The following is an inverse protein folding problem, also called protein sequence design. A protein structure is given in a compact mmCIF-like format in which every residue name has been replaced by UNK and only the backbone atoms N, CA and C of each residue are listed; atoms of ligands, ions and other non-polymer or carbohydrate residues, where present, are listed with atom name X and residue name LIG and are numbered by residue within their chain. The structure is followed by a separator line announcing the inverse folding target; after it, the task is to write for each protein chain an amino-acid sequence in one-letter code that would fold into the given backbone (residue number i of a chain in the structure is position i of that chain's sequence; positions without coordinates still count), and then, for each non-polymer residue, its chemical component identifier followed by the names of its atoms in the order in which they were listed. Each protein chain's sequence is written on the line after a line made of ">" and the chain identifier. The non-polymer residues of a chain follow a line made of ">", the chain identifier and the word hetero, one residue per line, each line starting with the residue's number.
data_IF_315157415628
#
_entry.id   IF_315157415628
#
_cell.length_a   1.000
_cell.length_b   1.000
_cell.length_c   1.000
_cell.angle_alpha   90.00
_cell.angle_beta   90.00
_cell.angle_gamma   90.00
#
_symmetry.space_group_name_H-M   'P 1'
#
loop_
_entity.id
_entity.type
_entity.pdbx_description
1 polymer ?
#
# COMPACT_ATOMS: atom_id res chain seq x y z
N UNK A 1 12.77 14.73 -3.51
CA UNK A 1 10.76 14.48 -3.79
C UNK A 1 10.81 15.94 -2.70
N UNK A 2 9.69 16.53 -2.66
CA UNK A 2 8.77 17.47 -2.02
C UNK A 2 8.05 16.91 -0.89
N UNK A 3 7.62 17.14 0.41
CA UNK A 3 6.98 15.94 1.20
C UNK A 3 5.23 16.10 0.72
N UNK A 4 5.14 16.88 -0.02
CA UNK A 4 4.31 16.86 -0.62
C UNK A 4 3.88 15.37 -1.65
N UNK A 5 4.72 15.74 -2.56
CA UNK A 5 4.71 14.38 -3.57
C UNK A 5 4.78 12.48 -2.58
N UNK A 6 6.01 12.82 -1.12
CA UNK A 6 6.32 11.67 -0.39
C UNK A 6 4.92 11.51 0.05
N UNK A 7 4.13 12.43 0.78
CA UNK A 7 2.84 11.63 1.24
C UNK A 7 1.73 11.62 -0.19
N UNK A 8 1.92 12.06 -0.99
CA UNK A 8 0.88 11.96 -2.06
C UNK A 8 1.53 10.40 -2.26
N UNK A 9 2.71 9.59 -2.98
CA UNK A 9 3.14 8.69 -3.15
C UNK A 9 2.84 7.49 -1.90
N UNK A 10 2.90 7.86 -0.61
CA UNK A 10 2.25 6.75 0.34
C UNK A 10 1.22 6.73 0.25
N UNK A 11 0.21 7.74 0.41
CA UNK A 11 -1.26 7.86 0.16
C UNK A 11 -2.22 7.15 -0.65
N UNK A 12 -1.48 7.37 -1.54
CA UNK A 12 -1.64 6.59 -2.99
C UNK A 12 -2.23 5.32 -3.05
N UNK A 13 -1.60 4.22 -2.83
CA UNK A 13 -1.78 2.81 -2.63
C UNK A 13 -2.68 2.51 -1.77
N UNK A 14 -2.82 3.22 -0.52
CA UNK A 14 -3.96 2.99 0.57
C UNK A 14 -4.98 2.79 0.02
N UNK A 15 -5.35 4.09 -0.79
CA UNK A 15 -6.76 4.18 -1.82
C UNK A 15 -7.34 2.58 -2.64
N UNK A 16 -6.35 1.89 -3.09
CA UNK A 16 -6.56 0.28 -3.63
C UNK A 16 -6.21 -0.42 -2.42
N UNK A 17 -5.82 -0.46 -1.77
CA UNK A 17 -5.56 -1.11 -0.62
C UNK A 17 -7.37 -1.35 0.50
N UNK A 18 -7.60 -0.10 0.93
CA UNK A 18 -9.03 0.42 1.53
C UNK A 18 -9.92 -0.54 0.38
N UNK A 19 -10.40 0.21 -0.68
CA UNK A 19 -11.03 -0.62 -1.99
C UNK A 19 -11.25 -2.21 -1.76
N UNK A 20 -9.99 -2.54 -2.04
CA UNK A 20 -10.16 -4.10 -1.97
C UNK A 20 -10.28 -4.73 -0.31
N UNK A 21 -10.17 -4.31 0.37
CA UNK A 21 -10.80 -4.16 2.13
C UNK A 21 -12.54 -4.53 1.66
N UNK A 22 -12.51 -3.47 1.79
CA UNK A 22 -13.88 -3.33 1.50
C UNK A 22 -14.64 -4.61 0.83
N UNK A 23 -14.28 -4.43 -0.42
CA UNK A 23 -14.58 -5.67 -1.85
C UNK A 23 -14.32 -7.06 -0.76
N UNK A 24 -13.17 -7.57 -0.54
CA UNK A 24 -12.95 -8.49 0.28
C UNK A 24 -13.88 -9.13 1.46
N UNK A 25 -13.81 -7.99 2.41
CA UNK A 25 -14.79 -7.90 3.66
C UNK A 25 -16.64 -8.65 3.41
N UNK A 26 -16.87 -7.95 1.73
CA UNK A 26 -18.12 -9.02 1.52
C UNK A 26 -18.72 -10.34 1.64
N UNK A 27 -17.42 -11.23 1.04
CA UNK A 27 -17.41 -12.36 0.92
C UNK A 27 -18.49 -12.90 -0.74
N UNK A 28 -19.07 -11.99 -0.98
CA UNK A 28 -19.77 -11.90 -2.35
C UNK A 28 -19.22 -11.68 -3.41
N UNK A 29 -17.60 -10.79 -3.41
CA UNK A 29 -17.26 -9.96 -4.70
C UNK A 29 -18.08 -9.44 -5.70
N UNK A 30 -19.19 -9.39 -5.04
CA UNK A 30 -20.33 -8.31 -6.24
C UNK A 30 -20.13 -6.45 -5.62
N UNK A 31 -20.10 -5.84 -6.46
CA UNK A 31 -19.57 -4.63 -6.19
C UNK A 31 -20.50 -3.54 -5.55
N UNK A 32 -21.91 -4.26 -5.94
CA UNK A 32 -23.38 -3.52 -5.12
C UNK A 32 -23.39 -3.84 -4.16
N UNK A 33 -22.77 -4.92 -3.26
CA UNK A 33 -22.90 -4.92 -1.84
C UNK A 33 -21.55 -4.44 -1.16
N UNK A 34 -20.83 -3.46 -1.64
CA UNK A 34 -19.66 -2.64 -0.79
C UNK A 34 -19.89 -1.50 -0.71
N UNK A 35 -19.47 -0.61 0.54
CA UNK A 35 -19.57 0.11 1.21
C UNK A 35 -18.14 1.08 1.82
N UNK A 36 -17.45 1.55 0.61
CA UNK A 36 -16.03 1.75 1.83
C UNK A 36 -16.14 2.76 3.06
N UNK A 37 -17.15 3.52 2.87
CA UNK A 37 -17.08 4.01 4.36
C UNK A 37 -17.84 3.31 5.62
N UNK A 38 -18.39 2.27 5.34
CA UNK A 38 -18.68 1.87 6.59
C UNK A 38 -17.05 0.57 6.95
N UNK A 39 -17.28 0.19 5.75
CA UNK A 39 -15.65 -0.57 5.69
C UNK A 39 -14.40 -0.22 6.83
N UNK A 40 -13.98 1.32 6.47
CA UNK A 40 -13.48 2.15 7.56
C UNK A 40 -13.51 2.64 8.76
N UNK A 41 -15.22 2.58 8.48
CA UNK A 41 -15.84 3.31 10.20
C UNK A 41 -15.83 1.68 10.90
N UNK A 42 -15.83 0.90 10.40
CA UNK A 42 -15.77 -0.88 11.01
C UNK A 42 -14.03 -1.38 11.36
N UNK A 43 -13.18 -0.12 10.94
CA UNK A 43 -11.54 -0.76 10.96
C UNK A 43 -11.38 0.56 11.39
N UNK A 44 -12.04 1.74 11.97
CA UNK A 44 -11.02 2.99 12.66
C UNK A 44 -10.11 2.74 13.21
N UNK A 45 -9.83 2.58 14.14
CA UNK A 45 -8.72 2.08 14.53
C UNK A 45 -7.17 1.89 14.58
N UNK A 46 -7.72 0.68 13.34
CA UNK A 46 -6.83 0.30 12.68
C UNK A 46 -6.06 1.02 11.81
N UNK A 47 -7.00 1.89 10.82
CA UNK A 47 -7.01 3.11 10.55
C UNK A 47 -6.40 4.13 10.77
N UNK A 48 -6.63 4.58 12.33
CA UNK A 48 -6.05 5.75 12.74
C UNK A 48 -4.42 5.46 13.07
N UNK A 49 -4.32 4.03 13.23
CA UNK A 49 -2.99 3.51 13.95
C UNK A 49 -2.21 3.83 12.83
N UNK A 50 -2.37 2.82 11.37
CA UNK A 50 -1.97 3.10 10.05
C UNK A 50 -1.29 4.53 9.97
N UNK A 51 -2.46 5.54 9.84
CA UNK A 51 -2.02 6.48 9.59
C UNK A 51 -1.25 7.47 10.43
N UNK A 52 -1.28 7.28 11.48
CA UNK A 52 -0.07 7.70 12.86
C UNK A 52 1.31 6.97 12.67
N UNK A 53 0.95 5.92 11.78
CA UNK A 53 2.39 5.15 12.40
C UNK A 53 3.30 5.84 10.69
N UNK A 54 2.70 5.92 9.37
CA UNK A 54 3.20 6.60 8.30
C UNK A 54 3.35 7.93 8.77
N UNK A 55 2.85 8.74 9.56
CA UNK A 55 2.98 10.11 9.62
C UNK A 55 4.55 10.07 10.18
N UNK A 56 4.41 8.93 10.92
CA UNK A 56 5.60 8.58 12.15
C UNK A 56 6.86 8.62 10.97
N UNK A 57 6.98 7.30 10.34
CA UNK A 57 7.91 6.58 9.52
C UNK A 57 8.26 7.77 8.83
N UNK A 58 7.75 8.46 7.75
CA UNK A 58 7.98 10.14 7.01
C UNK A 58 8.25 11.16 7.45
N UNK A 59 7.93 10.98 8.92
CA UNK A 59 8.49 12.78 9.41
C UNK A 59 7.89 13.88 8.91
N UNK A 60 6.18 13.48 8.30
CA UNK A 60 5.56 14.37 8.16
C UNK A 60 4.93 15.45 8.72
N UNK A 61 4.87 16.62 7.97
CA UNK A 61 4.43 17.71 8.55
C UNK A 61 2.43 17.53 8.68
N UNK A 62 1.96 19.00 8.38
CA UNK A 62 0.86 18.91 8.16
C UNK A 62 0.20 18.52 6.98
N UNK A 63 1.06 18.29 6.15
CA UNK A 63 0.59 18.73 4.29
C UNK A 63 0.08 16.98 4.92
N UNK A 64 0.89 16.21 4.82
CA UNK A 64 0.07 14.94 5.35
C UNK A 64 -1.28 14.64 5.31
N UNK A 65 -2.02 15.44 6.53
CA UNK A 65 -3.29 15.80 6.43
C UNK A 65 -3.90 16.33 5.67
N UNK A 66 -3.42 17.32 4.91
CA UNK A 66 -3.88 17.93 3.39
C UNK A 66 -4.22 17.15 2.36
N UNK A 67 -3.20 16.19 2.48
CA UNK A 67 -2.89 15.31 1.02
C UNK A 67 -4.05 13.74 1.43
N UNK A 68 -4.35 13.74 2.98
CA UNK A 68 -5.29 12.78 2.59
C UNK A 68 -6.83 13.38 2.62
N UNK A 69 -6.68 14.16 3.01
CA UNK A 69 -8.09 15.29 2.52
C UNK A 69 -8.51 15.54 1.45
N UNK A 70 -7.65 15.85 0.15
CA UNK A 70 -7.45 16.05 -1.02
C UNK A 70 -7.75 14.54 -1.77
N UNK A 71 -6.89 13.04 -1.39
CA UNK A 71 -7.00 12.61 -1.74
C UNK A 71 -8.98 11.60 -1.74
N UNK A 72 -8.96 11.86 -0.56
CA UNK A 72 -10.19 11.11 0.40
C UNK A 72 -10.65 9.93 -0.02
N UNK A 73 -9.80 8.73 0.15
CA UNK A 73 -10.11 7.63 0.54
C UNK A 73 -10.56 6.89 0.92
N UNK A 74 -10.62 7.37 2.24
CA UNK A 74 -11.32 6.93 3.75
C UNK A 74 -12.42 7.86 4.02
N UNK A 75 -13.31 8.77 2.99
CA UNK A 75 -14.80 8.60 2.92
C UNK A 75 -15.41 7.62 1.96
N UNK A 76 -16.93 8.09 2.30
CA UNK A 76 -17.81 6.84 1.27
C UNK A 76 -17.61 7.00 -0.42
N UNK A 77 -17.51 6.42 -0.99
CA UNK A 77 -17.11 6.31 -2.75
C UNK A 77 -17.31 5.15 -3.37
N UNK A 78 -17.81 4.59 -4.47
CA UNK A 78 -18.14 4.14 -5.22
C UNK A 78 -16.71 3.30 -5.42
N UNK A 79 -16.85 2.50 -5.36
CA UNK A 79 -15.91 0.80 -5.99
C UNK A 79 -16.60 0.47 -7.38
N UNK A 80 -15.70 0.92 -8.60
CA UNK A 80 -15.95 0.50 -10.02
C UNK A 80 -15.14 -0.69 -10.37
N UNK A 81 -15.88 -1.26 -11.45
CA UNK A 81 -14.59 -2.56 -12.30
C UNK A 81 -13.33 -1.62 -12.82
N UNK A 82 -13.56 -0.60 -13.65
CA UNK A 82 -12.50 -0.07 -13.61
C UNK A 82 -11.17 0.88 -12.46
N UNK A 83 -11.96 0.57 -11.42
CA UNK A 83 -10.81 1.43 -10.43
C UNK A 83 -10.04 0.16 -10.06
N UNK A 84 -10.85 -1.32 -9.88
CA UNK A 84 -10.26 -2.22 -9.66
C UNK A 84 -9.19 -2.75 -10.83
N UNK A 85 -9.58 -2.18 -11.76
CA UNK A 85 -8.56 -3.03 -13.10
C UNK A 85 -6.88 -1.82 -12.98
N UNK A 86 -7.38 -0.61 -12.61
CA UNK A 86 -6.35 -0.07 -12.15
C UNK A 86 -5.54 -0.07 -11.62
N UNK A 87 -6.04 -0.17 -10.06
CA UNK A 87 -5.29 -1.20 -8.99
C UNK A 87 -4.44 -2.27 -8.94
N UNK A 88 -5.14 -2.91 -9.62
CA UNK A 88 -4.40 -4.61 -10.16
C UNK A 88 -3.16 -4.52 -11.53
N UNK A 89 -3.15 -2.82 -11.52
CA UNK A 89 -1.73 -3.09 -13.07
C UNK A 89 -2.58 -3.41 -14.30
N UNK A 90 -3.76 -3.72 -14.13
CA UNK A 90 -4.67 -4.33 -15.97
C UNK A 90 -4.14 -5.38 -16.22
N UNK A 91 -4.37 -6.48 -15.06
CA UNK A 91 -4.34 -7.89 -14.84
C UNK A 91 -5.34 -8.49 -15.82
N UNK A 92 -6.81 -8.13 -15.87
CA UNK A 92 -7.51 -8.42 -17.18
C UNK A 92 -7.65 -7.65 -18.46
N UNK A 93 -6.57 -7.05 -18.75
CA UNK A 93 -6.63 -6.25 -20.03
C UNK A 93 -8.23 -5.32 -20.13
N UNK A 94 -8.28 -4.69 -20.98
CA UNK A 94 -9.34 -4.01 -21.21
C UNK A 94 -10.51 -4.52 -21.93
N UNK A 95 -11.47 -4.87 -21.39
CA UNK A 95 -12.45 -5.66 -22.21
C UNK A 95 -13.29 -5.07 -23.06
N UNK A 96 -13.85 -5.62 -24.09
CA UNK A 96 -15.08 -5.15 -24.82
C UNK A 96 -15.98 -4.67 -24.64
N UNK A 97 -16.53 -5.54 -23.48
CA UNK A 97 -17.85 -5.08 -22.51
C UNK A 97 -17.28 -5.04 -20.69
N UNK A 98 -17.41 -2.95 -20.75
CA UNK A 98 -16.99 -2.96 -19.37
C UNK A 98 -17.60 -3.91 -17.68
N UNK A 99 -18.56 -4.07 -18.21
CA UNK A 99 -19.92 -4.57 -17.21
C UNK A 99 -19.11 -6.33 -16.86
N UNK A 100 -18.17 -6.59 -17.51
CA UNK A 100 -17.59 -7.80 -17.65
C UNK A 100 -16.26 -8.07 -16.59
N UNK A 101 -15.56 -6.70 -16.40
CA UNK A 101 -14.98 -6.17 -14.76
C UNK A 101 -15.70 -6.40 -13.43
N UNK A 102 -17.13 -6.48 -13.46
CA UNK A 102 -17.72 -6.79 -11.89
C UNK A 102 -18.51 -8.20 -12.21
N UNK A 103 -18.26 -8.88 -13.08
CA UNK A 103 -18.01 -10.49 -12.68
C UNK A 103 -17.14 -10.91 -11.33
N UNK A 104 -18.15 -11.47 -10.55
CA UNK A 104 -17.67 -11.94 -9.22
C UNK A 104 -15.95 -12.45 -9.43
N UNK A 105 -15.65 -13.81 -10.18
CA UNK A 105 -14.63 -13.95 -10.90
C UNK A 105 -13.61 -13.34 -11.11
N UNK A 106 -13.56 -12.29 -11.82
CA UNK A 106 -13.23 -11.28 -11.88
C UNK A 106 -12.76 -10.61 -11.38
N UNK A 107 -13.58 -9.78 -10.71
CA UNK A 107 -13.49 -8.72 -9.01
C UNK A 107 -12.27 -9.49 -8.21
N UNK A 108 -12.59 -10.57 -7.87
CA UNK A 108 -11.31 -11.55 -6.95
C UNK A 108 -10.23 -11.74 -7.82
N UNK A 109 -9.94 -11.80 -8.61
CA UNK A 109 -8.67 -11.74 -9.24
C UNK A 109 -7.97 -10.52 -9.29
N UNK A 110 -8.79 -9.40 -9.59
CA UNK A 110 -8.47 -7.88 -9.75
C UNK A 110 -7.83 -7.37 -8.12
N UNK A 111 -8.59 -8.06 -7.13
CA UNK A 111 -8.61 -7.93 -5.77
C UNK A 111 -7.65 -8.27 -5.47
N UNK A 112 -6.99 -9.62 -5.81
CA UNK A 112 -6.15 -10.13 -5.30
C UNK A 112 -4.64 -9.62 -5.99
N UNK A 113 -4.38 -9.60 -7.03
CA UNK A 113 -3.46 -8.91 -8.01
C UNK A 113 -2.72 -7.62 -7.50
N UNK A 114 -4.22 -6.68 -6.97
CA UNK A 114 -4.46 -5.67 -6.51
C UNK A 114 -3.64 -5.21 -4.96
N UNK A 115 -4.04 -6.17 -4.18
CA UNK A 115 -3.69 -6.13 -2.80
C UNK A 115 -1.75 -6.59 -3.05
N UNK A 116 -1.68 -7.27 -3.77
CA UNK A 116 0.02 -8.03 -3.92
C UNK A 116 0.81 -6.44 -4.35
N UNK A 117 -0.15 -6.11 -5.51
CA UNK A 117 0.65 -4.73 -5.94
C UNK A 117 0.69 -3.69 -5.41
N UNK A 118 -0.20 -3.02 -4.43
CA UNK A 118 -0.48 -2.01 -3.82
C UNK A 118 0.19 -1.81 -2.49
N UNK A 119 0.68 -3.04 -2.02
CA UNK A 119 1.31 -3.29 -0.57
C UNK A 119 2.52 -3.37 -1.01
N UNK A 120 3.42 -3.84 -2.50
CA UNK A 120 4.56 -3.68 -2.25
C UNK A 120 4.83 -1.79 -2.90
N UNK A 121 3.79 -1.57 -3.09
CA UNK A 121 4.37 0.08 -4.09
C UNK A 121 4.18 1.00 -2.61
N UNK A 122 2.97 0.35 -1.79
CA UNK A 122 3.19 1.08 -0.67
C UNK A 122 4.32 0.97 0.24
N UNK A 123 4.86 -0.35 0.86
CA UNK A 123 6.32 -0.40 1.25
C UNK A 123 7.33 0.05 0.63
N UNK A 124 7.40 0.25 -0.83
CA UNK A 124 8.69 1.18 -1.50
C UNK A 124 8.37 2.71 -1.06
N UNK A 125 7.05 3.16 -1.71
CA UNK A 125 6.64 4.56 -1.32
C UNK A 125 7.42 4.88 0.34
N UNK A 126 6.84 4.17 1.53
CA UNK A 126 6.90 4.32 2.92
C UNK A 126 8.53 4.08 3.08
N UNK A 127 8.88 3.36 2.43
CA UNK A 127 10.97 3.15 2.87
C UNK A 127 11.65 4.41 1.83
N UNK A 128 11.02 5.00 0.96
CA UNK A 128 11.67 5.94 0.10
C UNK A 128 10.98 7.61 0.88
N UNK A 129 9.75 7.75 2.05
CA UNK A 129 9.89 8.98 2.42
C UNK A 129 10.66 8.38 3.54
N UNK A 130 10.81 7.51 4.41
CA UNK A 130 11.43 7.09 5.52
C UNK A 130 13.13 7.51 5.17
N UNK A 131 13.49 7.12 3.86
CA UNK A 131 14.96 7.58 3.64
C UNK A 131 15.20 8.75 3.61
N UNK A 132 14.00 9.45 2.85
CA UNK A 132 14.33 11.11 2.27
C UNK A 132 14.16 12.03 3.62
N UNK A 133 13.60 11.70 5.33
CA UNK A 133 13.64 12.08 6.17
C UNK A 133 15.06 11.49 6.92
N UNK A 134 15.60 10.90 6.72
CA UNK A 134 16.96 10.55 7.65
C UNK A 134 16.72 9.96 8.65
N UNK A 135 15.30 9.35 8.61
CA UNK A 135 15.08 8.77 9.89
C UNK A 135 16.27 7.21 10.30
N UNK A 136 16.33 7.32 11.58
CA UNK A 136 17.12 5.97 12.04
C UNK A 136 16.44 4.73 11.61
N UNK A 137 17.43 4.10 10.89
CA UNK A 137 17.04 2.59 10.06
C UNK A 137 16.18 1.63 11.18
N UNK A 138 16.79 2.14 12.51
CA UNK A 138 16.74 0.57 13.29
C UNK A 138 15.54 0.31 13.90
N UNK A 139 14.85 1.78 14.47
CA UNK A 139 13.71 2.07 15.06
C UNK A 139 12.46 1.87 14.09
N UNK A 140 12.72 2.44 12.97
CA UNK A 140 12.03 2.76 12.04
C UNK A 140 11.52 1.63 11.11
N UNK A 141 12.17 0.74 10.77
CA UNK A 141 11.76 -0.75 10.39
C UNK A 141 11.29 -1.52 11.21
N UNK A 142 10.76 -1.37 12.15
CA UNK A 142 10.01 -1.90 13.56
C UNK A 142 8.73 -1.24 13.26
N UNK A 143 8.76 -0.16 12.80
CA UNK A 143 7.66 0.89 12.67
C UNK A 143 7.17 0.56 11.34
N UNK A 144 7.33 0.48 10.51
CA UNK A 144 7.07 0.28 8.79
C UNK A 144 6.56 -1.26 8.98
N UNK A 145 7.92 -2.17 9.39
CA UNK A 145 7.00 -3.57 9.65
C UNK A 145 5.48 -3.95 10.60
N UNK A 146 5.25 -2.93 11.15
CA UNK A 146 3.98 -2.71 12.22
C UNK A 146 3.20 -2.15 11.41
N UNK A 147 3.33 -1.35 10.70
CA UNK A 147 2.53 -0.46 9.48
C UNK A 147 2.12 -1.13 8.52
N UNK A 148 2.95 -2.05 7.72
CA UNK A 148 2.77 -3.15 6.54
C UNK A 148 1.98 -4.12 7.09
N UNK A 149 2.03 -4.77 8.51
CA UNK A 149 1.10 -5.71 9.21
C UNK A 149 -0.36 -4.72 9.26
N UNK A 150 -0.60 -3.78 9.74
CA UNK A 150 -1.64 -2.78 9.37
C UNK A 150 -2.49 -2.83 7.77
N UNK A 151 -1.58 -2.54 7.30
CA UNK A 151 -2.35 -2.40 5.68
C UNK A 151 -2.10 -3.71 5.04
N UNK A 152 -1.52 -5.02 5.37
CA UNK A 152 -1.94 -5.94 4.62
C UNK A 152 -3.09 -6.89 5.53
N UNK A 153 -3.43 -6.36 6.61
CA UNK A 153 -4.82 -7.36 7.75
C UNK A 153 -5.85 -6.40 6.53
N UNK A 154 -5.78 -4.82 6.77
CA UNK A 154 -7.24 -3.97 6.43
C UNK A 154 -7.46 -4.66 4.59
N UNK A 155 -6.08 -4.97 3.92
CA UNK A 155 -6.39 -5.15 2.66
C UNK A 155 -7.22 -6.75 2.50
N UNK A 156 -6.65 -7.54 3.48
CA UNK A 156 -6.98 -9.12 3.12
C UNK A 156 -7.04 -9.65 4.79
N UNK A 157 -7.94 -9.37 5.29
CA UNK A 157 -7.89 -9.98 6.62
C UNK A 157 -8.01 -12.00 6.93
N UNK A 158 -8.02 -12.42 5.87
CA UNK A 158 -7.48 -13.24 5.65
C UNK A 158 -6.45 -14.39 5.80
N UNK A 159 -5.66 -13.34 6.04
CA UNK A 159 -3.97 -14.00 5.46
C UNK A 159 -3.08 -14.23 4.28
N UNK A 160 -4.00 -14.15 3.48
CA UNK A 160 -3.42 -14.38 2.44
C UNK A 160 -1.91 -13.51 2.13
N UNK A 161 -2.35 -12.26 2.31
CA UNK A 161 -1.57 -11.07 2.13
C UNK A 161 -0.71 -11.53 3.54
N UNK A 162 0.55 -11.27 3.44
CA UNK A 162 1.41 -11.41 4.71
C UNK A 162 2.34 -9.92 4.65
N UNK A 163 2.80 -9.62 5.75
CA UNK A 163 3.92 -8.40 5.49
C UNK A 163 5.81 -9.26 5.36
N UNK A 164 5.75 -10.53 5.57
CA UNK A 164 6.50 -11.34 5.10
C UNK A 164 6.69 -11.60 3.27
N UNK A 165 5.36 -12.12 2.83
CA UNK A 165 5.23 -12.04 1.65
C UNK A 165 5.13 -11.03 0.68
N UNK A 166 5.25 -9.80 1.32
CA UNK A 166 5.15 -8.53 0.72
C UNK A 166 6.43 -7.41 1.01
N UNK A 167 7.42 -8.14 1.76
CA UNK A 167 8.93 -7.33 2.01
C UNK A 167 9.53 -8.50 0.69
N UNK A 168 9.39 -9.66 0.48
CA UNK A 168 9.88 -10.60 -0.49
C UNK A 168 9.48 -10.53 -1.81
N UNK A 169 8.35 -9.82 -2.02
CA UNK A 169 7.82 -9.02 -3.38
C UNK A 169 8.92 -7.66 -3.57
N UNK A 170 8.73 -7.00 -2.57
CA UNK A 170 9.23 -5.82 -2.47
C UNK A 170 10.95 -5.99 -2.87
N UNK A 171 11.52 -6.86 -2.60
CA UNK A 171 12.85 -6.91 -2.37
C UNK A 171 13.67 -7.04 -3.72
N UNK A 172 12.79 -8.56 -4.51
CA UNK A 172 13.00 -8.87 -6.23
C UNK A 172 12.18 -7.16 -6.91
N UNK A 173 11.55 -6.98 -7.08
CA UNK A 173 10.50 -5.72 -7.68
C UNK A 173 11.38 -4.69 -7.42
N UNK A 174 11.91 -3.97 -6.54
CA UNK A 174 12.32 -3.33 -6.66
C UNK A 174 13.64 -2.67 -6.38
N UNK A 175 14.33 -3.50 -5.37
CA UNK A 175 15.90 -3.06 -5.05
C UNK A 175 16.69 -3.69 -6.07
N UNK A 176 16.47 -4.40 -6.98
CA UNK A 176 17.53 -4.61 -7.78
C UNK A 176 18.08 -3.48 -8.77
N UNK A 177 16.82 -2.75 -9.27
CA UNK A 177 16.55 -1.57 -10.30
C UNK A 177 17.53 -0.28 -9.39
N UNK A 178 16.97 -0.20 -8.36
CA UNK A 178 17.56 1.11 -7.15
C UNK A 178 19.28 0.61 -7.03
N UNK A 179 19.53 -0.29 -6.47
CA UNK A 179 20.75 -0.64 -6.00
C UNK A 179 21.97 -0.89 -7.30
N UNK A 180 21.45 -0.91 -8.37
CA UNK A 180 22.56 -1.45 -9.27
C UNK A 180 23.31 -0.11 -9.62
N UNK A 181 24.79 -0.29 -9.77
CA UNK A 181 26.23 0.78 -10.45
C UNK A 181 25.49 2.07 -11.00
N UNK A 182 24.60 1.49 -12.03
CA UNK A 182 24.14 2.69 -12.95
C UNK A 182 23.10 3.34 -12.51
N UNK A 183 22.22 3.15 -11.38
CA UNK A 183 21.19 3.61 -10.79
C UNK A 183 21.44 5.25 -10.45
N UNK A 184 20.24 6.29 -10.89
CA UNK A 184 20.47 7.35 -10.50
C UNK A 184 20.45 7.76 -9.60
N UNK A 185 19.66 7.08 -8.15
CA UNK A 185 19.87 6.96 -6.89
C UNK A 185 21.00 6.82 -6.00
N UNK A 186 20.86 8.31 -5.40
CA UNK A 186 22.34 8.90 -4.85
C UNK A 186 23.17 7.99 -3.89
N UNK A 187 24.06 7.45 -3.24
CA UNK A 187 24.46 6.50 -2.46
C UNK A 187 23.99 6.45 -1.34
N UNK A 188 23.85 7.96 -0.47
CA UNK A 188 22.72 8.01 0.68
C UNK A 188 21.83 7.35 0.42
N UNK A 189 21.15 7.51 -0.45
CA UNK A 189 19.98 6.93 -0.66
C UNK A 189 19.75 5.53 -0.67
N UNK A 190 20.89 4.83 -1.52
CA UNK A 190 21.20 3.29 -1.59
C UNK A 190 21.78 2.64 -0.45
N UNK A 191 22.21 3.57 0.19
CA UNK A 191 22.38 2.86 1.92
C UNK A 191 21.18 2.81 2.62
N UNK A 192 20.37 3.74 2.83
CA UNK A 192 19.14 3.78 3.51
C UNK A 192 18.65 2.53 2.95
N UNK A 193 18.07 2.19 2.03
CA UNK A 193 17.24 1.44 1.41
C UNK A 193 18.24 -0.08 2.04
N UNK A 194 19.24 -0.34 1.69
CA UNK A 194 20.03 -1.29 2.22
C UNK A 194 19.61 -1.80 3.75
N UNK A 195 19.81 -0.26 4.73
CA UNK A 195 19.45 -0.34 5.59
C UNK A 195 17.92 -0.97 6.18
N UNK A 196 17.05 -0.59 5.70
CA UNK A 196 15.80 -0.92 5.49
C UNK A 196 15.76 -2.08 5.13
N UNK A 197 15.94 -2.49 4.33
CA UNK A 197 16.45 -4.33 3.89
C UNK A 197 16.76 -5.19 4.42
N UNK A 198 17.72 -4.94 5.18
CA UNK A 198 18.65 -5.77 6.45
C UNK A 198 17.57 -5.81 7.99
N UNK A 199 17.32 -4.42 8.18
CA UNK A 199 16.46 -4.33 9.71
C UNK A 199 14.89 -5.26 9.21
N UNK A 200 14.39 -4.94 8.27
CA UNK A 200 13.07 -6.18 7.62
C UNK A 200 13.20 -7.36 7.89
N UNK A 201 13.91 -8.03 6.76
CA UNK A 201 14.65 -9.18 6.95
C UNK A 201 15.13 -9.90 8.34
N UNK A 202 15.52 -9.02 9.17
CA UNK A 202 15.77 -9.59 10.56
C UNK A 202 14.21 -9.84 11.43
N UNK A 203 13.31 -9.27 10.88
CA UNK A 203 12.05 -8.47 11.19
C UNK A 203 10.84 -9.88 10.94
N UNK A 204 11.28 -9.92 9.41
CA UNK A 204 10.18 -11.26 8.73
C UNK A 204 10.66 -11.78 7.97
N UNK A 205 11.86 -12.00 7.71
CA UNK A 205 12.25 -13.42 7.76
C UNK A 205 12.54 -14.49 8.61
N UNK A 206 12.66 -13.90 10.09
CA UNK A 206 12.49 -14.65 11.11
C UNK A 206 11.70 -15.67 11.41
#
# INVERSE_FOLDING_TARGET
>A
MTQQTLARSVIAPLGGLLEVGAVTATGTWRLSDVSVGAYVTAHQAEVDHLLSGIHRVGAFGEVFLTVLDELGYLRDHEVTGLALLLWSGGVEGLPVDVADLEEPSTVRRMCRMAADLQLTEFLDALITAAVAAGVETGAAARKVAEVLGLAADLADGSGRCSPAGVFRTWRVARLPSLLRPGSDAPEWGKAGFRGYERGLAELLDG
#
